data_IF_385020144016
#
_entry.id   IF_385020144016
#
_cell.length_a   1.000
_cell.length_b   1.000
_cell.length_c   1.000
_cell.angle_alpha   90.00
_cell.angle_beta   90.00
_cell.angle_gamma   90.00
#
_symmetry.space_group_name_H-M   'P 1'
#
loop_
_entity.id
_entity.type
_entity.pdbx_description
1 polymer ?
#
# COMPACT_ATOMS: atom_id res chain seq x y z
N UNK A 1 -9.73 26.71 9.00
CA UNK A 1 -10.46 25.31 9.59
C UNK A 1 -9.98 24.17 9.18
N UNK A 2 -9.60 23.47 9.61
CA UNK A 2 -9.42 22.00 9.15
C UNK A 2 -10.22 21.37 8.55
N UNK A 3 -10.29 20.61 8.04
CA UNK A 3 -11.92 19.70 7.44
C UNK A 3 -12.20 18.52 8.53
N UNK A 4 -13.18 18.51 9.03
CA UNK A 4 -14.29 17.91 9.95
C UNK A 4 -13.33 16.16 9.78
N UNK A 5 -13.22 15.59 11.07
CA UNK A 5 -12.90 14.48 11.24
C UNK A 5 -14.00 13.62 10.46
N UNK A 6 -13.29 12.54 9.80
CA UNK A 6 -14.34 11.83 9.16
C UNK A 6 -15.01 10.71 9.96
N UNK A 7 -16.29 10.28 9.35
CA UNK A 7 -17.14 9.66 10.38
C UNK A 7 -16.56 8.71 11.28
N UNK A 8 -16.70 8.17 12.46
CA UNK A 8 -16.12 7.32 13.38
C UNK A 8 -16.93 6.13 13.14
N UNK A 9 -16.42 5.17 12.29
CA UNK A 9 -16.43 3.95 12.46
C UNK A 9 -16.66 2.70 13.30
N UNK A 10 -18.18 2.41 13.77
CA UNK A 10 -17.95 1.51 15.09
C UNK A 10 -17.17 0.37 14.60
N UNK A 11 -16.47 -0.20 15.60
CA UNK A 11 -15.98 -1.34 14.98
C UNK A 11 -17.29 -2.51 16.01
N UNK A 12 -18.12 -3.43 15.04
CA UNK A 12 -18.32 -4.75 15.41
C UNK A 12 -17.21 -5.40 14.80
N UNK A 13 -17.74 -6.68 16.43
CA UNK A 13 -16.76 -8.01 16.02
C UNK A 13 -17.55 -9.01 15.24
N UNK A 14 -17.05 -9.18 14.27
CA UNK A 14 -17.70 -9.90 13.24
C UNK A 14 -16.73 -9.78 11.57
N UNK A 15 -15.49 -10.23 11.40
CA UNK A 15 -15.35 -10.48 9.84
C UNK A 15 -14.87 -9.66 8.93
N UNK A 16 -15.14 -8.44 9.24
CA UNK A 16 -14.36 -7.50 8.12
C UNK A 16 -13.29 -6.70 8.69
N UNK A 17 -12.44 -6.53 7.51
CA UNK A 17 -11.41 -6.16 7.94
C UNK A 17 -11.48 -4.63 8.51
N UNK A 18 -11.39 -3.70 9.23
CA UNK A 18 -11.68 -2.69 9.56
C UNK A 18 -11.90 -1.34 8.13
N UNK A 19 -12.63 -0.63 7.91
CA UNK A 19 -12.18 0.52 6.91
C UNK A 19 -12.17 0.20 5.05
N UNK A 20 -12.61 -1.43 5.41
CA UNK A 20 -13.17 -1.83 3.84
C UNK A 20 -14.30 -1.44 3.36
N UNK A 21 -14.62 -1.24 2.48
CA UNK A 21 -15.91 -0.77 1.35
C UNK A 21 -16.20 -2.08 0.94
N UNK A 22 -17.67 -2.08 0.59
CA UNK A 22 -18.15 -3.31 -0.15
C UNK A 22 -18.41 -2.57 -1.59
N UNK A 23 -18.90 -3.12 -2.62
CA UNK A 23 -18.49 -2.77 -3.76
C UNK A 23 -20.30 -2.04 -3.88
N UNK A 24 -20.76 -2.07 -3.26
CA UNK A 24 -22.17 -1.77 -3.20
C UNK A 24 -21.92 -0.27 -2.98
N UNK A 25 -20.98 0.01 -1.98
CA UNK A 25 -20.62 1.13 -0.73
C UNK A 25 -20.24 1.69 -1.87
N UNK A 26 -18.92 1.36 -2.25
CA UNK A 26 -18.06 2.08 -3.46
C UNK A 26 -19.15 2.34 -4.93
N UNK A 27 -19.76 1.66 -5.35
CA UNK A 27 -21.04 2.46 -6.67
C UNK A 27 -21.90 3.77 -6.57
N UNK A 28 -22.40 3.11 -4.81
CA UNK A 28 -23.15 4.32 -3.73
C UNK A 28 -22.31 5.91 -4.01
N UNK A 29 -20.76 5.78 -3.80
CA UNK A 29 -20.14 6.89 -3.37
C UNK A 29 -19.57 7.69 -4.67
N UNK A 30 -19.88 6.23 -6.08
CA UNK A 30 -19.44 7.20 -7.03
C UNK A 30 -20.76 7.35 -7.56
N UNK A 31 -21.64 7.41 -7.50
CA UNK A 31 -23.39 7.77 -7.85
C UNK A 31 -23.25 8.99 -7.41
N UNK A 32 -23.07 9.54 -5.63
CA UNK A 32 -23.10 10.87 -5.39
C UNK A 32 -21.82 11.51 -5.36
N UNK A 33 -20.90 11.71 -6.48
CA UNK A 33 -19.69 12.09 -6.28
C UNK A 33 -18.81 12.17 -5.22
N UNK A 34 -18.82 11.06 -4.28
CA UNK A 34 -18.11 11.72 -3.08
C UNK A 34 -16.59 10.37 -3.51
N UNK A 35 -16.89 9.82 -4.87
CA UNK A 35 -15.47 8.92 -5.04
C UNK A 35 -15.23 9.33 -6.54
N UNK A 36 -14.35 9.78 -7.20
CA UNK A 36 -14.44 9.85 -8.41
C UNK A 36 -12.84 9.18 -8.99
N UNK A 37 -12.05 8.69 -8.08
CA UNK A 37 -11.31 7.93 -8.72
C UNK A 37 -11.17 6.55 -7.92
N UNK A 38 -10.62 5.91 -8.33
CA UNK A 38 -10.18 4.15 -7.34
C UNK A 38 -8.59 4.15 -8.13
N UNK A 39 -7.60 3.78 -7.47
CA UNK A 39 -6.59 3.12 -7.59
C UNK A 39 -6.62 1.59 -7.53
N UNK A 40 -6.32 0.54 -8.81
CA UNK A 40 -6.15 -0.05 -8.79
C UNK A 40 -4.71 -0.56 -8.62
N UNK A 41 -4.29 -1.06 -7.95
CA UNK A 41 -2.95 -1.52 -7.14
C UNK A 41 -2.40 -2.84 -6.77
N UNK A 42 -1.03 -3.54 -7.74
CA UNK A 42 -0.49 -4.58 -7.14
C UNK A 42 0.29 -4.22 -6.57
N UNK A 43 1.19 -5.25 -5.61
CA UNK A 43 2.11 -4.79 -5.07
C UNK A 43 3.44 -5.66 -5.65
N UNK A 44 4.65 -4.71 -6.20
CA UNK A 44 6.02 -5.12 -6.55
C UNK A 44 7.49 -5.82 -5.59
N UNK A 45 7.62 -6.37 -6.40
CA UNK A 45 8.91 -7.21 -5.38
C UNK A 45 9.46 -6.27 -4.48
N UNK A 46 9.47 -5.26 -4.53
CA UNK A 46 10.14 -4.27 -3.00
C UNK A 46 8.83 -3.62 -2.40
N UNK A 47 7.63 -4.21 -2.23
CA UNK A 47 7.00 -4.10 -1.27
C UNK A 47 5.68 -2.83 -2.13
N UNK A 48 6.30 -2.06 -2.87
CA UNK A 48 5.91 -0.60 -3.41
C UNK A 48 4.23 -1.30 -3.88
N UNK A 49 3.55 -0.07 -4.20
CA UNK A 49 2.62 -0.38 -4.76
C UNK A 49 2.38 -0.07 -6.16
N UNK A 50 1.77 -0.63 -6.83
CA UNK A 50 1.95 -0.73 -8.84
C UNK A 50 0.83 -0.31 -9.29
N UNK A 51 0.59 0.78 -9.97
CA UNK A 51 -0.98 0.46 -10.82
C UNK A 51 -1.18 1.55 -11.60
N UNK A 52 -2.68 1.64 -11.26
CA UNK A 52 -3.53 2.31 -12.81
C UNK A 52 -4.26 3.17 -12.16
N UNK A 53 -4.81 4.63 -11.97
CA UNK A 53 -5.72 5.39 -11.56
C UNK A 53 -6.31 5.56 -12.77
N UNK A 54 -8.24 4.96 -12.09
CA UNK A 54 -9.35 5.10 -13.02
C UNK A 54 -10.11 6.32 -12.39
N UNK A 55 -10.90 6.32 -13.40
CA UNK A 55 -11.69 7.27 -12.87
C UNK A 55 -13.11 6.05 -12.51
N UNK A 56 -13.81 6.92 -11.49
CA UNK A 56 -14.36 5.65 -10.62
C UNK A 56 -15.79 5.03 -11.22
N UNK A 57 -16.36 5.99 -11.85
CA UNK A 57 -17.24 5.34 -12.91
C UNK A 57 -17.03 4.18 -13.60
N UNK A 58 -15.82 4.54 -14.55
CA UNK A 58 -15.42 3.15 -15.70
C UNK A 58 -15.21 1.78 -14.69
N UNK A 59 -14.20 2.40 -13.58
CA UNK A 59 -14.54 0.89 -12.86
C UNK A 59 -15.47 0.27 -12.26
N UNK A 60 -16.17 0.82 -11.76
CA UNK A 60 -17.40 -0.16 -11.29
C UNK A 60 -18.52 -0.47 -12.32
N UNK A 61 -18.18 0.38 -13.53
CA UNK A 61 -19.10 -0.80 -15.10
C UNK A 61 -18.37 -1.66 -15.38
N UNK A 62 -16.74 -1.46 -15.44
CA UNK A 62 -15.99 -2.61 -16.16
C UNK A 62 -14.71 -3.48 -15.32
N UNK A 63 -13.91 -2.12 -14.99
CA UNK A 63 -12.41 -2.28 -14.55
C UNK A 63 -12.59 -3.50 -12.99
N UNK A 64 -13.65 -3.59 -12.59
CA UNK A 64 -13.95 -4.03 -10.89
C UNK A 64 -13.53 -5.89 -11.27
N UNK A 65 -14.21 -6.33 -12.18
CA UNK A 65 -13.51 -7.16 -12.64
C UNK A 65 -11.69 -8.00 -12.97
N UNK A 66 -11.92 -6.83 -14.05
CA UNK A 66 -10.44 -6.84 -14.29
C UNK A 66 -9.90 -6.29 -15.43
N UNK A 67 -8.50 -5.53 -14.64
CA UNK A 67 -7.76 -5.00 -15.63
C UNK A 67 -6.31 -5.64 -16.04
N UNK A 68 -5.40 -4.82 -16.88
CA UNK A 68 -3.91 -5.43 -17.42
C UNK A 68 -2.89 -4.36 -17.01
N UNK A 69 -1.63 -4.90 -16.77
CA UNK A 69 -0.43 -4.43 -16.57
C UNK A 69 0.81 -5.08 -17.48
N UNK A 70 1.65 -4.19 -17.71
CA UNK A 70 2.75 -4.68 -18.23
C UNK A 70 3.61 -5.76 -17.30
N UNK A 71 4.14 -6.95 -17.32
CA UNK A 71 4.66 -8.52 -17.18
C UNK A 71 5.71 -7.81 -16.79
N UNK A 72 6.53 -6.45 -16.97
CA UNK A 72 8.10 -5.70 -16.35
C UNK A 72 7.70 -5.59 -15.06
N UNK A 73 6.30 -4.93 -14.72
CA UNK A 73 6.39 -4.60 -13.12
C UNK A 73 6.81 -5.42 -12.51
N UNK A 74 7.08 -6.59 -12.25
CA UNK A 74 7.73 -7.33 -11.52
C UNK A 74 8.82 -7.77 -11.27
N UNK A 75 9.58 -7.25 -12.37
CA UNK A 75 11.02 -7.32 -12.46
C UNK A 75 11.83 -5.66 -12.70
N UNK A 76 11.18 -4.91 -12.31
CA UNK A 76 11.79 -3.89 -11.88
C UNK A 76 12.83 -3.45 -11.29
N UNK A 77 13.66 -2.43 -11.26
CA UNK A 77 14.78 -2.18 -9.72
C UNK A 77 13.85 -1.11 -9.35
N UNK A 78 14.78 -0.61 -8.17
CA UNK A 78 14.15 0.64 -7.12
C UNK A 78 14.32 2.04 -7.84
N UNK A 79 14.50 2.26 -8.99
CA UNK A 79 14.14 3.84 -10.07
C UNK A 79 13.35 3.04 -11.63
N UNK A 80 13.16 2.08 -11.15
CA UNK A 80 11.92 1.46 -12.25
C UNK A 80 12.53 1.09 -13.82
N UNK A 81 14.01 0.87 -14.02
CA UNK A 81 14.46 -0.07 -14.71
C UNK A 81 14.09 -1.39 -14.91
N UNK A 82 14.36 -1.75 -16.30
CA UNK A 82 13.95 -3.19 -16.57
C UNK A 82 15.39 -3.76 -16.81
N UNK A 83 15.93 -4.34 -16.05
CA UNK A 83 17.50 -5.29 -16.18
C UNK A 83 17.10 -6.51 -16.67
N UNK A 84 18.15 -6.70 -16.94
CA UNK A 84 18.08 -7.93 -18.02
C UNK A 84 17.95 -9.17 -17.14
N UNK A 85 17.77 -10.27 -17.70
CA UNK A 85 18.18 -11.83 -17.26
C UNK A 85 16.80 -12.65 -16.36
N UNK A 86 15.57 -11.42 -16.35
CA UNK A 86 14.05 -12.43 -15.95
C UNK A 86 14.03 -13.37 -17.20
N UNK A 87 13.56 -14.28 -16.56
CA UNK A 87 13.05 -15.27 -17.45
C UNK A 87 11.69 -15.19 -17.81
N UNK A 88 10.78 -14.84 -16.67
CA UNK A 88 9.70 -14.37 -17.01
C UNK A 88 9.08 -13.04 -18.27
N UNK A 89 9.84 -12.25 -18.54
CA UNK A 89 10.11 -11.02 -19.02
C UNK A 89 11.47 -10.50 -19.77
N UNK A 90 11.47 -9.88 -21.15
CA UNK A 90 12.54 -9.52 -21.68
C UNK A 90 12.09 -8.97 -23.24
N UNK A 91 13.43 -8.19 -23.28
CA UNK A 91 13.30 -8.00 -24.59
C UNK A 91 13.16 -8.99 -25.83
N UNK A 92 13.74 -10.44 -25.33
CA UNK A 92 14.07 -11.47 -26.35
C UNK A 92 12.75 -12.22 -26.41
N UNK A 93 11.99 -12.33 -24.90
CA UNK A 93 11.03 -12.86 -24.86
C UNK A 93 9.77 -12.39 -25.30
N UNK A 94 10.00 -10.64 -25.91
CA UNK A 94 8.77 -9.74 -25.86
C UNK A 94 8.09 -9.74 -24.50
N UNK A 95 7.74 -7.96 -24.17
CA UNK A 95 6.70 -7.91 -23.43
C UNK A 95 5.41 -7.97 -23.13
N UNK A 96 4.82 -8.86 -22.80
CA UNK A 96 3.28 -8.95 -22.35
C UNK A 96 2.66 -8.23 -21.41
N UNK A 97 1.33 -8.47 -21.46
CA UNK A 97 0.54 -8.55 -19.73
C UNK A 97 0.24 -9.39 -18.83
N UNK A 98 0.29 -9.22 -17.75
CA UNK A 98 -0.47 -9.49 -16.84
C UNK A 98 -1.39 -9.09 -16.49
N UNK A 99 -2.97 -9.92 -16.19
CA UNK A 99 -4.32 -9.76 -15.93
C UNK A 99 -4.00 -9.06 -14.47
N UNK A 100 -4.31 -7.75 -14.24
CA UNK A 100 -4.71 -7.51 -12.60
C UNK A 100 -6.35 -7.88 -11.95
N UNK A 101 -5.92 -8.42 -11.41
CA UNK A 101 -7.72 -9.25 -10.77
C UNK A 101 -7.81 -8.02 -9.39
N UNK A 102 -8.68 -7.49 -9.49
CA UNK A 102 -9.43 -6.72 -7.97
C UNK A 102 -9.77 -7.68 -7.08
N UNK A 103 -9.03 -7.49 -5.91
CA UNK A 103 -9.76 -8.07 -5.01
C UNK A 103 -10.51 -7.37 -4.10
N UNK A 104 -11.96 -7.83 -4.25
CA UNK A 104 -12.80 -6.49 -4.28
C UNK A 104 -13.09 -6.19 -2.16
N UNK A 105 -12.50 -7.11 -1.43
CA UNK A 105 -12.67 -7.42 -0.03
C UNK A 105 -11.60 -6.20 0.16
N UNK A 106 -10.73 -6.19 -0.41
CA UNK A 106 -9.28 -5.00 0.15
C UNK A 106 -10.23 -3.88 -0.42
N UNK A 107 -10.73 -3.19 -0.33
CA UNK A 107 -11.74 -2.02 -1.26
C UNK A 107 -11.90 -0.90 0.14
N UNK A 108 -10.35 0.16 0.20
CA UNK A 108 -10.57 1.08 1.50
C UNK A 108 -10.45 2.72 0.85
N UNK A 109 -10.74 3.44 1.82
CA UNK A 109 -10.34 5.07 1.67
C UNK A 109 -8.91 5.37 1.45
N UNK A 110 -8.77 6.51 0.33
CA UNK A 110 -7.15 6.89 0.53
C UNK A 110 -7.08 8.46 0.94
N UNK A 111 -6.87 8.38 2.68
CA UNK A 111 -7.66 9.70 3.08
C UNK A 111 -6.97 10.82 2.74
N UNK A 112 -5.63 10.61 2.45
CA UNK A 112 -5.01 12.00 1.82
C UNK A 112 -4.77 12.12 0.35
N UNK A 113 -6.10 11.86 -0.30
CA UNK A 113 -6.36 12.03 -1.43
C UNK A 113 -7.60 12.05 -1.46
N UNK A 114 -8.19 13.13 -1.81
CA UNK A 114 -9.57 13.25 -1.90
C UNK A 114 -10.44 12.78 -3.33
N UNK A 115 -11.38 12.20 -2.92
CA UNK A 115 -12.38 11.62 -3.76
C UNK A 115 -11.50 10.02 -4.36
N UNK A 116 -10.75 9.32 -3.15
CA UNK A 116 -10.10 8.33 -3.60
C UNK A 116 -10.37 7.12 -2.69
N UNK A 117 -10.24 6.20 -4.34
CA UNK A 117 -10.18 4.77 -3.06
C UNK A 117 -9.71 4.26 -3.73
N UNK A 118 -8.74 2.70 -2.86
CA UNK A 118 -7.76 1.96 -3.64
C UNK A 118 -8.77 0.77 -2.85
N UNK A 119 -8.13 -0.29 -3.93
CA UNK A 119 -8.22 -1.28 -3.96
C UNK A 119 -6.99 -2.94 -4.70
N UNK A 120 -6.67 -3.51 -4.05
CA UNK A 120 -5.35 -4.47 -4.10
C UNK A 120 -5.83 -5.50 -5.25
N UNK A 121 -5.10 -5.28 -6.06
CA UNK A 121 -5.07 -7.05 -7.38
C UNK A 121 -4.30 -7.97 -7.01
N UNK A 122 -4.71 -8.92 -7.53
CA UNK A 122 -3.98 -10.25 -7.45
C UNK A 122 -3.64 -10.23 -9.11
N UNK A 123 -2.43 -10.71 -9.35
CA UNK A 123 -1.59 -11.02 -10.41
C UNK A 123 -1.96 -11.99 -11.32
N UNK A 124 -2.13 -12.34 -12.44
CA UNK A 124 -2.61 -13.24 -12.96
C UNK A 124 -2.07 -13.60 -14.39
N UNK A 125 -1.60 -14.64 -14.45
CA UNK A 125 -0.94 -14.91 -16.16
C UNK A 125 -1.82 -14.62 -16.99
N UNK A 126 -1.55 -14.06 -18.00
CA UNK A 126 -2.49 -13.03 -19.18
C UNK A 126 -3.46 -14.42 -19.95
N UNK A 127 -2.63 -15.66 -20.24
CA UNK A 127 -3.02 -16.84 -20.95
C UNK A 127 -4.01 -17.50 -20.33
N UNK A 128 -3.46 -18.29 -19.05
CA UNK A 128 -3.64 -19.37 -18.55
C UNK A 128 -4.89 -18.56 -17.47
N UNK A 129 -4.75 -17.41 -16.85
CA UNK A 129 -5.35 -16.82 -15.51
C UNK A 129 -5.16 -17.20 -14.24
N UNK A 130 -4.11 -18.24 -14.33
CA UNK A 130 -3.23 -18.65 -12.67
C UNK A 130 -2.92 -17.51 -12.24
N UNK A 131 -2.78 -17.49 -11.23
CA UNK A 131 -1.57 -16.56 -10.27
C UNK A 131 -0.05 -16.73 -10.93
N UNK A 132 0.54 -15.55 -10.88
CA UNK A 132 1.88 -15.79 -11.10
C UNK A 132 2.64 -15.86 -10.19
N UNK A 133 3.35 -16.88 -10.28
CA UNK A 133 4.05 -17.74 -8.84
C UNK A 133 5.07 -16.57 -8.22
N UNK A 134 5.72 -15.76 -8.79
CA UNK A 134 6.85 -14.91 -8.10
C UNK A 134 5.63 -13.67 -7.77
N UNK A 135 4.95 -13.33 -8.03
CA UNK A 135 4.03 -12.40 -7.39
C UNK A 135 4.04 -12.17 -5.41
N UNK A 136 4.23 -11.33 -5.20
CA UNK A 136 4.54 -11.31 -3.44
C UNK A 136 3.11 -12.05 -2.77
N UNK A 137 2.21 -11.48 -3.05
CA UNK A 137 0.69 -11.50 -2.94
C UNK A 137 0.49 -12.85 -3.27
N UNK A 138 0.68 -13.55 -4.75
CA UNK A 138 0.36 -14.79 -4.41
C UNK A 138 1.20 -15.52 -3.75
N UNK A 139 2.48 -15.71 -3.39
CA UNK A 139 3.35 -16.09 -2.19
C UNK A 139 2.69 -16.35 -0.85
N UNK A 140 2.48 -14.98 -0.96
CA UNK A 140 1.79 -14.89 0.36
C UNK A 140 0.49 -15.98 0.45
N UNK A 141 -0.71 -15.62 -0.73
CA UNK A 141 -1.85 -16.27 -0.63
C UNK A 141 -1.33 -18.06 -0.73
N UNK A 142 -0.48 -18.42 -1.11
CA UNK A 142 0.38 -19.39 -1.03
C UNK A 142 0.46 -20.54 0.22
N UNK A 143 1.19 -19.56 0.99
CA UNK A 143 1.79 -20.08 2.14
C UNK A 143 0.44 -20.33 3.49
N UNK A 144 -0.77 -19.08 3.22
CA UNK A 144 -1.35 -18.68 4.29
C UNK A 144 -2.59 -20.09 3.69
N UNK A 145 -2.59 -21.07 2.32
CA UNK A 145 -3.56 -21.91 1.82
C UNK A 145 -2.98 -23.04 2.49
N UNK A 146 -1.51 -23.67 2.65
CA UNK A 146 -0.36 -24.56 3.28
C UNK A 146 -0.70 -24.61 4.38
N UNK A 147 -1.13 -23.25 5.41
CA UNK A 147 -1.17 -23.27 6.74
C UNK A 147 -2.21 -24.27 7.05
N UNK A 148 -3.51 -23.46 6.49
CA UNK A 148 -4.92 -24.21 6.78
C UNK A 148 -4.99 -25.50 6.40
N UNK A 149 -4.65 -25.92 5.19
CA UNK A 149 -4.13 -27.62 5.06
C UNK A 149 -3.51 -28.50 6.17
N UNK A 150 -2.85 -27.84 7.09
CA UNK A 150 -1.80 -28.21 8.45
C UNK A 150 -2.45 -27.61 9.32
N UNK A 151 -4.01 -27.04 9.43
CA UNK A 151 -4.92 -27.22 10.74
C UNK A 151 -4.57 -25.94 11.47
N UNK A 152 -3.61 -25.20 10.77
CA UNK A 152 -3.34 -24.01 10.91
C UNK A 152 -3.84 -22.36 10.75
N UNK A 153 -4.29 -21.65 11.69
CA UNK A 153 -4.27 -19.75 11.09
C UNK A 153 -2.66 -19.33 11.33
N UNK A 154 -2.89 -18.43 10.94
CA UNK A 154 -1.37 -17.87 11.24
C UNK A 154 -1.81 -16.14 11.23
N UNK A 155 -1.23 -15.95 12.39
CA UNK A 155 -1.66 -14.17 12.92
C UNK A 155 -0.39 -13.74 12.79
N UNK A 156 0.52 -12.56 12.23
CA UNK A 156 1.56 -11.94 11.70
C UNK A 156 1.59 -10.42 12.04
N UNK A 157 2.22 -9.71 12.48
CA UNK A 157 1.83 -8.52 12.58
C UNK A 157 3.89 -8.06 11.86
N UNK A 158 3.57 -6.37 11.24
CA UNK A 158 5.11 -6.00 11.37
C UNK A 158 4.85 -4.29 11.85
N UNK A 159 6.19 -4.25 12.38
CA UNK A 159 7.02 -3.38 12.33
C UNK A 159 7.52 -2.47 11.74
N UNK A 160 7.33 -1.20 11.49
CA UNK A 160 7.55 -1.06 10.40
C UNK A 160 8.51 0.79 10.77
N UNK A 161 9.14 0.39 10.57
CA UNK A 161 10.80 1.53 10.89
C UNK A 161 11.20 1.99 10.06
N UNK A 162 10.99 3.60 9.98
CA UNK A 162 11.83 4.02 8.51
C UNK A 162 12.35 5.67 9.25
N UNK A 163 13.40 6.48 8.37
CA UNK A 163 14.37 7.54 9.04
C UNK A 163 13.89 8.64 8.17
N UNK A 164 13.69 9.62 8.47
CA UNK A 164 13.02 10.98 8.15
C UNK A 164 14.33 12.00 8.15
N UNK A 165 14.49 12.51 6.86
CA UNK A 165 15.51 13.46 6.70
C UNK A 165 15.13 14.59 6.02
N UNK A 166 15.85 15.76 6.33
CA UNK A 166 15.67 17.16 5.86
C UNK A 166 15.82 17.37 4.62
N UNK A 167 16.21 16.64 4.13
CA UNK A 167 16.35 16.98 2.68
C UNK A 167 15.08 16.28 1.88
N UNK A 168 15.06 17.17 0.79
CA UNK A 168 13.76 16.68 -0.13
C UNK A 168 14.26 15.67 -0.92
N UNK A 169 13.41 14.51 -1.58
CA UNK A 169 13.81 13.23 -2.59
C UNK A 169 14.75 13.60 -3.54
N UNK A 170 14.54 14.86 -4.35
CA UNK A 170 15.59 15.47 -5.31
C UNK A 170 16.78 16.20 -4.70
N UNK A 171 16.77 16.51 -3.74
CA UNK A 171 18.26 17.01 -3.34
C UNK A 171 19.15 15.63 -2.74
N UNK A 172 18.78 14.50 -2.47
CA UNK A 172 19.16 13.43 -1.94
C UNK A 172 19.65 12.65 -3.43
N UNK A 173 18.84 12.43 -3.99
CA UNK A 173 19.49 11.73 -5.38
C UNK A 173 20.16 12.91 -6.03
N UNK A 174 20.43 13.77 -6.26
CA UNK A 174 21.43 14.95 -6.74
C UNK A 174 22.44 14.78 -5.89
N UNK A 175 23.08 14.91 -4.86
CA UNK A 175 23.64 14.42 -3.78
C UNK A 175 24.14 13.01 -3.98
N UNK A 176 23.73 12.15 -4.70
CA UNK A 176 24.19 10.75 -4.88
C UNK A 176 24.01 9.90 -3.68
N UNK A 177 22.75 10.26 -2.51
CA UNK A 177 22.66 9.57 -1.57
C UNK A 177 23.60 9.71 -0.26
N UNK A 178 24.08 11.22 -0.20
CA UNK A 178 25.48 11.07 0.45
C UNK A 178 24.76 12.48 1.76
N UNK A 179 25.41 12.46 2.43
CA UNK A 179 25.32 13.57 3.86
C UNK A 179 23.54 13.74 4.04
N UNK A 180 23.27 12.75 4.56
CA UNK A 180 21.91 12.99 4.48
C UNK A 180 21.76 13.64 6.28
N UNK A 181 21.01 14.32 6.37
CA UNK A 181 20.88 15.44 7.64
C UNK A 181 19.52 14.71 8.02
N UNK A 182 19.59 13.96 9.04
CA UNK A 182 18.50 13.52 10.04
C UNK A 182 17.44 14.75 10.52
N UNK A 183 15.92 14.27 10.62
CA UNK A 183 15.31 15.68 10.94
C UNK A 183 15.65 15.87 12.29
N UNK A 184 16.40 15.00 13.50
CA UNK A 184 16.57 15.10 14.72
C UNK A 184 18.39 15.27 14.88
N UNK A 185 18.61 15.61 15.88
CA UNK A 185 19.75 15.45 16.18
C UNK A 185 20.95 14.00 16.84
N UNK A 186 19.79 13.60 17.35
CA UNK A 186 20.21 12.48 18.37
C UNK A 186 19.33 11.66 18.90
N UNK A 187 19.74 10.85 18.87
CA UNK A 187 18.97 9.01 19.53
C UNK A 187 17.12 9.83 19.87
N UNK A 188 16.43 8.96 19.40
CA UNK A 188 15.04 9.53 19.79
C UNK A 188 14.47 8.64 20.38
N UNK A 189 14.73 7.78 20.76
CA UNK A 189 13.79 6.05 21.51
C UNK A 189 13.49 6.59 22.67
N UNK A 190 11.86 6.68 22.14
CA UNK A 190 10.77 6.95 23.59
C UNK A 190 10.68 8.43 24.00
N UNK A 191 11.65 9.35 23.39
CA UNK A 191 12.08 10.56 23.52
C UNK A 191 10.83 11.39 23.14
N UNK A 192 9.54 11.85 23.95
CA UNK A 192 8.76 12.69 23.35
C UNK A 192 8.82 13.96 23.48
N UNK A 193 9.56 14.69 24.10
CA UNK A 193 9.75 15.66 23.61
C UNK A 193 10.60 16.14 22.20
N UNK A 194 11.44 14.91 21.98
CA UNK A 194 12.31 15.10 20.45
C UNK A 194 11.17 14.85 19.25
N UNK A 195 10.49 13.78 19.28
CA UNK A 195 9.55 13.29 18.42
C UNK A 195 8.29 13.89 18.52
N UNK A 196 7.80 15.11 19.40
CA UNK A 196 7.06 16.30 19.17
C UNK A 196 7.57 17.46 18.33
N UNK A 197 8.53 17.34 17.66
CA UNK A 197 8.79 18.54 16.86
C UNK A 197 8.48 17.72 15.25
N UNK A 198 8.10 16.54 15.05
CA UNK A 198 7.64 15.65 13.74
C UNK A 198 6.50 15.07 13.96
N UNK A 199 5.30 15.58 14.94
CA UNK A 199 3.93 15.38 14.58
C UNK A 199 3.65 16.16 13.77
N UNK A 200 3.88 17.19 13.79
CA UNK A 200 3.45 17.16 11.35
C UNK A 200 3.32 16.67 10.50
N UNK A 201 4.46 15.51 10.90
CA UNK A 201 4.65 14.14 9.79
C UNK A 201 4.04 13.02 10.68
N UNK A 202 3.96 12.76 12.16
CA UNK A 202 3.21 11.19 12.61
C UNK A 202 1.91 11.49 12.65
N UNK A 203 1.62 12.84 13.26
CA UNK A 203 -0.01 13.14 13.34
C UNK A 203 -0.86 12.37 12.01
N UNK A 204 -0.61 13.00 10.97
CA UNK A 204 -1.16 13.01 10.31
C UNK A 204 -0.97 11.58 9.35
N UNK A 205 0.12 10.74 9.92
CA UNK A 205 0.12 9.46 9.43
C UNK A 205 -0.59 8.36 10.49
N UNK A 206 -0.51 8.76 11.72
CA UNK A 206 -1.61 7.85 12.58
C UNK A 206 -2.89 8.21 11.67
N UNK A 207 -3.60 9.32 11.57
CA UNK A 207 -4.97 9.39 11.51
C UNK A 207 -5.07 8.97 10.41
N UNK A 208 -4.16 8.92 8.88
CA UNK A 208 -4.59 8.69 7.49
C UNK A 208 -4.68 6.94 7.71
N UNK A 209 -3.65 6.44 8.57
CA UNK A 209 -3.40 5.07 8.85
C UNK A 209 -5.10 4.13 9.41
N UNK A 210 -5.24 4.64 10.23
CA UNK A 210 -6.54 4.86 11.15
C UNK A 210 -8.16 5.04 10.09
N UNK A 211 -8.12 6.00 9.61
CA UNK A 211 -8.75 6.39 8.66
C UNK A 211 -9.16 5.46 7.37
N UNK A 212 -7.77 5.02 6.46
CA UNK A 212 -7.53 3.97 6.10
C UNK A 212 -8.02 2.42 6.53
N UNK A 213 -8.42 1.94 7.41
CA UNK A 213 -8.85 1.08 8.09
C UNK A 213 -7.32 0.23 8.41
N UNK A 214 -6.52 0.90 8.63
CA UNK A 214 -5.16 -0.12 9.18
C UNK A 214 -5.76 -0.07 11.07
N UNK A 215 -5.36 -0.94 11.56
CA UNK A 215 -5.64 -0.87 13.13
C UNK A 215 -4.15 0.24 13.72
N UNK A 216 -3.87 1.30 13.22
CA UNK A 216 -2.37 1.35 14.08
C UNK A 216 -2.84 2.07 15.76
N UNK A 217 -1.92 1.30 16.00
CA UNK A 217 -1.31 1.47 17.53
C UNK A 217 -0.88 2.85 17.76
N UNK A 218 0.17 3.04 17.41
CA UNK A 218 1.08 4.13 17.87
C UNK A 218 2.05 4.00 17.27
N UNK A 219 2.49 5.06 17.38
CA UNK A 219 4.33 6.14 17.14
C UNK A 219 4.98 6.14 18.04
N UNK A 220 6.98 6.01 17.71
CA UNK A 220 7.45 6.40 18.49
C UNK A 220 8.47 6.53 17.91
N UNK A 221 9.69 7.71 18.67
CA UNK A 221 10.89 7.41 17.91
C UNK A 221 11.56 6.13 18.39
N UNK A 222 12.78 5.86 17.31
CA UNK A 222 13.54 4.78 17.53
C UNK A 222 14.92 5.04 17.52
N UNK A 223 15.81 4.37 18.13
CA UNK A 223 16.97 4.16 18.59
C UNK A 223 18.14 4.89 17.50
N UNK A 224 17.57 5.60 16.81
CA UNK A 224 18.50 6.53 16.03
C UNK A 224 18.02 8.06 15.65
N UNK A 225 18.78 8.68 15.40
CA UNK A 225 18.16 10.25 15.03
C UNK A 225 17.72 10.43 13.56
N UNK A 226 16.21 10.71 13.88
CA UNK A 226 15.01 10.96 12.49
C UNK A 226 14.63 9.40 12.27
N UNK A 227 14.57 8.03 13.05
CA UNK A 227 14.22 6.89 13.22
C UNK A 227 12.64 7.15 13.82
N UNK A 228 11.99 6.39 13.20
CA UNK A 228 10.61 6.84 13.55
C UNK A 228 9.85 5.07 13.24
N UNK A 229 9.26 4.60 14.43
CA UNK A 229 8.15 3.77 14.27
C UNK A 229 7.29 3.70 14.05
N UNK A 230 6.26 2.53 13.85
CA UNK A 230 4.90 2.71 13.35
C UNK A 230 4.22 1.27 13.72
N UNK A 231 3.47 0.93 14.82
CA UNK A 231 2.90 -0.28 15.54
C UNK A 231 1.58 -0.13 14.73
N UNK A 232 1.38 -1.58 14.37
CA UNK A 232 -0.15 -1.86 13.79
C UNK A 232 0.02 -3.20 14.23
N UNK A 233 -1.63 -3.15 14.94
CA UNK A 233 -2.14 -4.15 15.62
C UNK A 233 -2.18 -5.51 14.76
N UNK A 234 -2.25 -6.70 15.04
CA UNK A 234 -2.29 -8.01 14.41
C UNK A 234 -3.82 -8.98 14.61
#
# INVERSE_FOLDING_TARGET
>A
RPPPPPPCFSFGRGQNVPGTLTVDALKKMVKDGSVDTVLACLVDMQGRLMGKRFHAVNFVETSYKETHCCNYLLATDLVMSTPEGFASTSWETGYGDYVMQPDLDTIRPVPWLEGTVMVLCDVLDHDTHQPVPHSPRAMLKKQIARLKELGFDAMMATELEFFLFEQSFDAIRKGGYRELVPISGYNEDYNIFQTTKEENVMRPLRNHLFAAGLPIENTKGEAEAGQEELNIRY
#
